data_IF_659439652832
#
_entry.id   IF_659439652832
#
_cell.length_a   1.000
_cell.length_b   1.000
_cell.length_c   1.000
_cell.angle_alpha   90.00
_cell.angle_beta   90.00
_cell.angle_gamma   90.00
#
_symmetry.space_group_name_H-M   'P 1'
#
loop_
_entity.id
_entity.type
_entity.pdbx_description
1 polymer ?
#
# COMPACT_ATOMS: atom_id res chain seq x y z
N UNK A 1 -29.85 -22.54 17.70
CA UNK A 1 -28.52 -20.90 17.38
C UNK A 1 -30.06 -19.65 18.12
N UNK A 2 -29.13 -18.63 19.07
CA UNK A 2 -29.94 -17.75 19.42
C UNK A 2 -29.35 -16.28 19.49
N UNK A 3 -29.12 -15.34 18.82
CA UNK A 3 -28.52 -13.94 18.97
C UNK A 3 -28.50 -13.43 20.61
N UNK A 4 -27.43 -13.56 20.46
CA UNK A 4 -27.66 -12.82 21.85
C UNK A 4 -26.74 -11.73 22.09
N UNK A 5 -26.37 -10.72 22.35
CA UNK A 5 -25.36 -9.91 23.16
C UNK A 5 -25.26 -9.77 24.76
N UNK A 6 -24.07 -9.36 25.07
CA UNK A 6 -23.55 -9.17 26.34
C UNK A 6 -24.00 -8.22 26.76
N UNK A 7 -24.98 -7.60 27.85
CA UNK A 7 -24.74 -6.04 28.35
C UNK A 7 -23.48 -5.94 29.15
N UNK A 8 -22.50 -5.44 28.96
CA UNK A 8 -21.50 -5.52 30.24
C UNK A 8 -21.50 -4.05 30.87
N UNK A 9 -22.79 -3.01 30.46
CA UNK A 9 -22.95 -1.57 31.41
C UNK A 9 -22.65 -1.62 33.18
N UNK A 10 -21.75 -1.39 33.62
CA UNK A 10 -21.97 -1.56 35.12
C UNK A 10 -22.55 0.44 35.43
N UNK A 11 -22.46 0.80 37.02
CA UNK A 11 -22.89 1.67 37.65
C UNK A 11 -21.88 3.04 36.84
N UNK A 12 -20.59 2.52 36.78
CA UNK A 12 -19.34 3.70 36.27
C UNK A 12 -18.98 3.32 35.30
N UNK A 13 -18.45 4.33 34.71
CA UNK A 13 -17.38 4.10 33.60
C UNK A 13 -16.12 2.61 33.65
N UNK A 14 -15.34 2.67 35.02
CA UNK A 14 -14.63 2.14 35.43
C UNK A 14 -15.63 0.67 35.76
N UNK A 15 -16.11 0.63 36.32
CA UNK A 15 -17.03 -0.77 36.26
C UNK A 15 -17.47 -1.94 34.86
N UNK A 16 -17.73 -0.29 34.37
CA UNK A 16 -18.36 -0.92 32.62
C UNK A 16 -16.93 -1.73 31.90
N UNK A 17 -15.64 -1.03 31.81
CA UNK A 17 -14.47 -1.32 31.83
C UNK A 17 -14.12 -2.49 32.17
N UNK A 18 -13.92 -2.15 33.14
CA UNK A 18 -13.45 -3.68 34.07
C UNK A 18 -14.92 -4.85 33.59
N UNK A 19 -15.81 -5.26 33.50
CA UNK A 19 -16.80 -6.05 33.06
C UNK A 19 -16.54 -6.52 31.44
N UNK A 20 -16.29 -5.14 30.71
CA UNK A 20 -15.64 -5.38 29.24
C UNK A 20 -14.07 -6.09 29.21
N UNK A 21 -13.55 -5.75 29.76
CA UNK A 21 -12.07 -6.12 30.15
C UNK A 21 -12.14 -7.92 30.47
N UNK A 22 -13.37 -8.00 31.64
CA UNK A 22 -13.08 -9.33 32.15
C UNK A 22 -13.85 -10.01 31.03
N UNK A 23 -15.00 -10.19 30.13
CA UNK A 23 -15.70 -10.87 29.27
C UNK A 23 -14.68 -11.20 28.20
N UNK A 24 -14.31 -10.04 27.94
CA UNK A 24 -12.93 -10.36 26.76
C UNK A 24 -11.97 -10.86 27.03
N UNK A 25 -11.29 -11.36 28.17
CA UNK A 25 -10.37 -11.76 28.44
C UNK A 25 -10.46 -13.53 28.80
N UNK A 26 -11.85 -13.80 29.33
CA UNK A 26 -12.57 -14.90 29.52
C UNK A 26 -12.53 -15.76 28.34
N UNK A 27 -13.38 -14.78 27.16
CA UNK A 27 -13.97 -15.41 26.26
C UNK A 27 -12.62 -15.86 25.20
N UNK A 28 -11.43 -15.41 25.26
CA UNK A 28 -10.30 -15.32 24.48
C UNK A 28 -8.97 -16.08 25.30
N UNK A 29 -8.88 -15.57 26.24
CA UNK A 29 -7.60 -16.32 27.30
C UNK A 29 -7.90 -17.57 27.67
N UNK A 30 -9.35 -17.92 28.04
CA UNK A 30 -9.36 -19.32 28.91
C UNK A 30 -10.85 -19.79 27.85
N UNK A 31 -10.76 -19.49 26.43
CA UNK A 31 -11.92 -20.01 25.60
C UNK A 31 -12.88 -20.64 25.53
N UNK A 32 -13.53 -19.30 26.78
CA UNK A 32 -14.82 -19.42 27.55
C UNK A 32 -15.48 -19.19 26.18
N UNK A 33 -16.39 -20.10 25.22
CA UNK A 33 -17.62 -19.83 23.94
C UNK A 33 -18.72 -18.86 24.24
N UNK A 34 -18.89 -19.20 25.65
CA UNK A 34 -20.14 -18.87 26.21
C UNK A 34 -20.16 -17.20 26.55
N UNK A 35 -18.66 -16.85 26.88
CA UNK A 35 -18.87 -15.14 26.57
C UNK A 35 -18.31 -14.54 25.28
N UNK A 36 -18.39 -15.49 24.04
CA UNK A 36 -17.63 -14.42 22.53
C UNK A 36 -18.60 -14.39 22.00
N UNK A 37 -19.82 -13.44 22.47
CA UNK A 37 -20.89 -12.53 21.93
C UNK A 37 -20.63 -11.22 21.80
N UNK A 38 -21.34 -10.77 20.57
CA UNK A 38 -21.24 -9.53 20.76
C UNK A 38 -21.08 -8.49 22.05
N UNK A 39 -20.70 -7.44 22.40
CA UNK A 39 -21.05 -6.70 23.97
C UNK A 39 -21.61 -5.58 23.63
N UNK A 40 -22.25 -5.25 24.60
CA UNK A 40 -23.02 -3.49 24.11
C UNK A 40 -22.73 -2.65 25.61
N UNK A 41 -22.76 -1.55 25.21
CA UNK A 41 -22.75 -0.64 26.70
C UNK A 41 -23.05 0.88 26.29
N UNK A 42 -24.06 0.77 27.41
CA UNK A 42 -24.34 1.79 27.31
C UNK A 42 -24.37 3.13 28.30
N UNK A 43 -23.31 4.13 27.23
CA UNK A 43 -22.44 5.36 27.98
C UNK A 43 -23.70 6.16 28.47
N UNK A 44 -24.65 6.32 27.51
CA UNK A 44 -26.04 7.50 28.43
C UNK A 44 -26.32 7.15 29.71
N UNK A 45 -26.15 5.66 30.54
CA UNK A 45 -26.64 5.40 31.08
C UNK A 45 -25.68 5.62 32.80
N UNK A 46 -23.93 5.38 32.21
CA UNK A 46 -23.04 6.47 32.91
C UNK A 46 -22.82 7.59 32.68
N UNK A 47 -22.71 8.44 32.02
CA UNK A 47 -22.68 9.53 31.55
C UNK A 47 -23.82 10.44 32.60
N UNK A 48 -24.81 9.96 33.18
CA UNK A 48 -25.61 10.56 33.54
C UNK A 48 -26.47 12.11 32.50
N UNK A 49 -26.23 11.41 31.24
CA UNK A 49 -26.99 13.10 30.74
C UNK A 49 -26.26 14.06 30.00
N UNK A 50 -25.01 13.64 30.46
CA UNK A 50 -24.06 14.97 30.10
C UNK A 50 -23.41 14.43 28.75
N UNK A 51 -23.73 14.76 27.71
CA UNK A 51 -23.30 14.65 26.60
C UNK A 51 -21.94 14.80 25.72
N UNK A 52 -20.98 15.52 26.84
CA UNK A 52 -19.63 15.44 27.11
C UNK A 52 -19.12 14.48 26.93
N UNK A 53 -19.73 13.90 28.30
CA UNK A 53 -19.16 12.69 28.76
C UNK A 53 -19.42 11.32 28.25
N UNK A 54 -20.93 11.24 27.50
CA UNK A 54 -21.21 10.18 27.07
C UNK A 54 -20.63 10.28 25.21
N UNK A 55 -19.82 11.56 24.85
CA UNK A 55 -18.79 11.21 23.76
C UNK A 55 -17.49 10.75 23.95
N UNK A 56 -17.11 10.76 25.51
CA UNK A 56 -15.51 10.95 26.08
C UNK A 56 -15.87 9.09 26.53
N UNK A 57 -16.56 8.84 26.67
CA UNK A 57 -17.13 7.53 27.41
C UNK A 57 -17.23 6.46 25.71
N UNK A 58 -18.46 6.85 24.91
CA UNK A 58 -17.96 6.27 23.76
C UNK A 58 -16.60 5.94 23.39
N UNK A 59 -15.60 7.11 22.65
CA UNK A 59 -14.77 7.40 22.33
C UNK A 59 -13.81 5.68 22.98
N UNK A 60 -13.87 5.82 24.36
CA UNK A 60 -13.29 4.64 25.37
C UNK A 60 -13.58 3.60 24.95
N UNK A 61 -15.00 2.91 24.93
CA UNK A 61 -15.44 1.64 24.43
C UNK A 61 -15.27 1.67 22.94
N UNK A 62 -15.48 2.42 21.97
CA UNK A 62 -15.03 1.95 20.40
C UNK A 62 -13.63 1.49 20.53
N UNK A 63 -12.98 1.97 21.21
CA UNK A 63 -11.45 1.42 21.29
C UNK A 63 -11.33 -0.06 22.34
N UNK A 64 -11.98 0.19 22.94
CA UNK A 64 -12.31 -1.01 23.84
C UNK A 64 -13.49 -1.88 24.37
N UNK A 65 -13.09 -2.66 23.23
CA UNK A 65 -14.21 -4.38 23.42
C UNK A 65 -15.81 -3.76 23.48
N UNK A 66 -16.47 -2.55 22.82
CA UNK A 66 -17.56 -2.78 22.64
C UNK A 66 -17.92 -2.83 21.21
N UNK A 67 -19.07 -3.82 20.83
CA UNK A 67 -19.60 -4.12 19.80
C UNK A 67 -20.59 -3.05 19.45
N UNK A 68 -21.17 -2.48 20.50
CA UNK A 68 -22.34 -2.02 20.13
C UNK A 68 -22.80 -0.36 21.27
N UNK A 69 -22.49 0.44 21.21
CA UNK A 69 -22.82 2.03 21.75
C UNK A 69 -23.57 2.36 21.71
N UNK A 70 -24.52 2.40 22.71
CA UNK A 70 -25.67 3.10 23.36
C UNK A 70 -25.70 4.72 23.81
N UNK A 71 -26.10 5.61 23.22
CA UNK A 71 -25.99 6.91 23.22
C UNK A 71 -27.61 7.45 23.53
N UNK A 72 -27.71 8.23 24.18
CA UNK A 72 -28.89 9.23 24.42
C UNK A 72 -29.63 10.30 23.16
N UNK A 73 -28.46 10.60 22.80
CA UNK A 73 -28.43 11.73 21.25
C UNK A 73 -27.35 11.60 20.93
N UNK A 74 -27.13 11.89 19.73
CA UNK A 74 -26.06 11.89 19.17
C UNK A 74 -25.91 13.28 17.91
N UNK A 75 -25.10 14.50 18.37
CA UNK A 75 -25.34 15.41 17.33
C UNK A 75 -23.73 15.12 16.52
N UNK A 76 -24.26 15.56 15.07
CA UNK A 76 -22.95 15.77 14.31
C UNK A 76 -21.55 15.68 14.53
N UNK A 77 -21.20 16.86 15.94
CA UNK A 77 -20.18 17.03 16.86
C UNK A 77 -19.34 16.00 17.11
N UNK A 78 -20.36 15.32 17.96
CA UNK A 78 -20.46 13.93 18.47
C UNK A 78 -20.03 12.74 17.54
N UNK A 79 -21.14 12.18 16.53
CA UNK A 79 -20.61 11.41 15.70
C UNK A 79 -18.93 11.26 14.80
N UNK A 80 -18.88 12.57 14.55
CA UNK A 80 -17.50 12.95 13.54
C UNK A 80 -16.35 12.51 14.39
N UNK A 81 -16.00 12.79 15.63
CA UNK A 81 -14.45 11.93 16.15
C UNK A 81 -14.78 10.63 16.39
N UNK A 82 -15.81 10.08 16.90
CA UNK A 82 -16.42 8.60 16.56
C UNK A 82 -15.79 7.56 15.52
N UNK A 83 -16.40 7.81 14.55
CA UNK A 83 -16.44 7.78 12.92
C UNK A 83 -14.66 8.00 12.61
N UNK A 84 -13.91 9.06 12.79
CA UNK A 84 -13.11 9.18 12.63
C UNK A 84 -11.95 7.88 13.70
N UNK A 85 -12.20 7.94 14.93
CA UNK A 85 -11.63 7.01 15.85
C UNK A 85 -11.59 4.94 15.28
N UNK A 86 -12.93 5.53 14.91
CA UNK A 86 -13.63 3.94 14.50
C UNK A 86 -12.77 3.47 12.92
N UNK A 87 -12.58 4.46 12.24
CA UNK A 87 -12.05 4.30 10.94
C UNK A 87 -10.00 4.16 11.23
N UNK A 88 -9.43 5.09 12.37
CA UNK A 88 -8.05 4.72 12.43
C UNK A 88 -7.93 3.02 13.09
N UNK A 89 -8.59 2.81 14.05
CA UNK A 89 -8.95 1.25 14.72
C UNK A 89 -8.69 0.10 13.61
N UNK A 90 -9.48 0.29 12.16
CA UNK A 90 -9.35 -0.39 11.10
C UNK A 90 -8.55 -0.26 9.90
N UNK A 91 -7.80 0.75 9.99
CA UNK A 91 -6.17 1.69 9.29
C UNK A 91 -5.09 1.55 10.34
N UNK A 92 -5.11 0.78 11.35
CA UNK A 92 -3.76 0.91 12.75
C UNK A 92 -2.21 0.61 11.46
N UNK A 93 -1.81 1.64 11.26
CA UNK A 93 -0.53 2.00 11.03
C UNK A 93 0.37 0.70 11.92
N UNK A 94 0.05 0.30 12.96
CA UNK A 94 1.49 -0.50 13.37
C UNK A 94 0.88 -2.08 12.71
N UNK A 95 -0.06 -2.19 12.63
CA UNK A 95 -0.17 -3.69 11.29
C UNK A 95 -1.63 -2.73 10.01
N UNK A 96 -0.86 -2.46 9.56
CA UNK A 96 -1.98 -2.08 8.39
C UNK A 96 -2.63 -3.58 7.26
N UNK A 97 -4.07 -3.21 7.21
CA UNK A 97 -4.80 -4.26 6.37
C UNK A 97 -3.70 -4.16 4.99
N UNK A 98 -3.09 -5.90 4.97
CA UNK A 98 -2.61 -5.94 3.87
C UNK A 98 -3.22 -7.12 2.56
N UNK A 99 -3.34 -6.72 1.52
CA UNK A 99 -3.38 -7.38 0.58
C UNK A 99 -2.42 -8.85 0.24
N UNK A 100 -2.02 -9.67 -0.38
CA UNK A 100 -0.94 -10.38 -0.99
C UNK A 100 -0.35 -9.69 -2.23
N UNK A 101 0.89 -10.14 -1.95
CA UNK A 101 2.07 -9.44 -3.24
C UNK A 101 1.70 -11.00 -4.24
N UNK A 102 0.92 -10.40 -5.38
CA UNK A 102 0.68 -11.43 -6.28
C UNK A 102 0.33 -10.71 -8.15
N UNK A 103 -0.07 -11.37 -9.01
CA UNK A 103 -0.90 -10.94 -9.73
C UNK A 103 -1.80 -11.49 -10.10
N UNK A 104 -2.75 -9.99 -9.99
CA UNK A 104 -4.44 -10.10 -10.07
C UNK A 104 -4.90 -9.64 -11.65
N UNK A 105 -4.98 -10.33 -12.11
CA UNK A 105 -5.77 -10.55 -13.50
C UNK A 105 -7.16 -9.55 -13.46
N UNK A 106 -7.00 -8.31 -13.97
CA UNK A 106 -8.67 -7.84 -14.21
C UNK A 106 -9.41 -7.78 -15.64
N UNK A 107 -10.84 -7.59 -15.55
CA UNK A 107 -11.57 -7.75 -16.49
C UNK A 107 -10.93 -8.59 -17.49
N UNK A 108 -10.36 -10.02 -16.94
CA UNK A 108 -9.82 -11.60 -18.15
C UNK A 108 -8.77 -11.34 -18.26
N UNK A 109 -7.98 -10.18 -17.89
CA UNK A 109 -6.52 -9.99 -18.19
C UNK A 109 -5.79 -11.30 -18.72
N UNK A 110 -4.98 -11.81 -19.77
CA UNK A 110 -4.38 -12.52 -19.92
C UNK A 110 -2.30 -12.46 -20.17
N UNK A 111 -1.59 -13.46 -20.44
CA UNK A 111 -0.36 -12.89 -20.22
C UNK A 111 -0.08 -11.63 -21.69
N UNK A 112 -0.89 -11.21 -22.49
CA UNK A 112 -0.71 -10.29 -23.23
C UNK A 112 -1.30 -8.76 -22.93
N UNK A 113 -2.38 -8.73 -22.07
CA UNK A 113 -2.22 -7.30 -21.12
C UNK A 113 -1.40 -6.93 -20.23
N UNK A 114 -1.42 -5.60 -20.65
CA UNK A 114 -0.66 -4.77 -19.97
C UNK A 114 -0.60 -4.75 -18.60
N UNK A 115 0.40 -4.46 -17.63
CA UNK A 115 0.29 -4.27 -16.52
C UNK A 115 0.34 -3.25 -15.73
N UNK A 116 -0.28 -2.73 -14.69
CA UNK A 116 -0.44 -1.90 -13.46
C UNK A 116 0.28 -2.34 -12.57
N UNK A 117 1.06 -1.07 -11.85
CA UNK A 117 1.71 -1.49 -10.49
C UNK A 117 1.14 -0.93 -8.89
N UNK A 118 0.92 -1.34 -8.34
CA UNK A 118 0.94 -0.41 -6.77
C UNK A 118 1.33 -1.86 -5.52
N UNK A 119 0.96 -0.70 -4.26
CA UNK A 119 1.44 -1.59 -3.17
C UNK A 119 0.48 -2.22 -2.69
N UNK A 120 0.64 -3.18 -1.60
CA UNK A 120 0.31 -4.55 -0.65
C UNK A 120 -1.30 -3.27 0.15
N UNK A 121 -1.76 -2.50 0.63
CA UNK A 121 -2.08 -1.85 1.27
C UNK A 121 -3.23 -1.57 0.91
N UNK A 122 -4.27 -2.18 1.47
CA UNK A 122 -5.67 -2.90 1.39
C UNK A 122 -6.30 -1.62 0.49
N UNK A 123 -6.35 -0.96 1.27
CA UNK A 123 -7.35 0.38 0.95
C UNK A 123 -6.63 0.81 -0.44
N UNK A 124 -5.18 1.05 -0.97
CA UNK A 124 -4.56 1.35 -2.15
C UNK A 124 -5.46 0.10 -3.25
N UNK A 125 -4.88 -1.03 -2.58
CA UNK A 125 -5.80 -2.16 -3.52
C UNK A 125 -7.26 -1.63 -3.86
N UNK A 126 -7.82 -2.10 -3.46
CA UNK A 126 -9.53 -1.54 -3.50
C UNK A 126 -9.76 -0.68 -4.34
N UNK A 127 -8.97 0.40 -4.20
CA UNK A 127 -9.38 2.14 -4.76
C UNK A 127 -8.53 1.30 -6.08
N UNK A 128 -7.70 1.12 -6.55
CA UNK A 128 -7.08 0.69 -8.07
C UNK A 128 -7.58 -0.23 -8.50
N UNK A 129 -8.41 -1.62 -7.71
CA UNK A 129 -8.61 -2.51 -8.66
C UNK A 129 -10.29 -2.16 -9.07
N UNK A 130 -10.88 -1.62 -7.94
CA UNK A 130 -12.16 -1.01 -8.51
C UNK A 130 -12.21 0.13 -9.43
N UNK A 131 -11.23 0.68 -9.80
CA UNK A 131 -11.36 1.70 -10.92
C UNK A 131 -10.09 1.13 -12.38
N UNK A 132 -9.74 0.15 -12.27
CA UNK A 132 -9.44 -0.74 -13.29
C UNK A 132 -10.39 -1.86 -13.59
N UNK A 133 -11.39 -2.26 -12.68
CA UNK A 133 -12.40 -2.60 -13.05
C UNK A 133 -13.65 -2.09 -13.77
N UNK A 134 -14.34 -1.05 -13.02
CA UNK A 134 -15.16 0.15 -13.76
C UNK A 134 -14.47 0.61 -15.36
N UNK A 135 -13.06 0.35 -15.58
CA UNK A 135 -12.07 0.38 -16.99
C UNK A 135 -12.75 -0.64 -18.29
N UNK A 136 -13.31 -1.57 -17.22
CA UNK A 136 -13.47 -2.59 -18.60
C UNK A 136 -12.82 -2.87 -19.35
N UNK A 137 -11.41 -2.77 -19.02
CA UNK A 137 -9.99 -2.59 -20.23
C UNK A 137 -9.39 -4.43 -19.19
N UNK A 138 -8.62 -5.19 -19.97
CA UNK A 138 -7.79 -6.33 -19.62
C UNK A 138 -6.54 -5.73 -19.12
N UNK A 139 -5.97 -5.70 -17.65
CA UNK A 139 -4.57 -5.19 -17.13
C UNK A 139 -4.36 -6.03 -16.20
N UNK A 140 -3.44 -6.88 -15.99
CA UNK A 140 -2.87 -7.30 -14.82
C UNK A 140 -2.15 -6.74 -13.59
N UNK A 141 -2.94 -6.27 -12.81
CA UNK A 141 -2.66 -5.82 -11.01
C UNK A 141 -1.62 -6.46 -10.47
N UNK A 142 -0.36 -5.52 -10.47
CA UNK A 142 1.09 -6.30 -9.61
C UNK A 142 0.83 -5.61 -8.43
N UNK A 143 1.35 -6.49 -7.50
CA UNK A 143 0.88 -5.98 -6.02
C UNK A 143 2.32 -6.25 -5.31
N UNK A 144 3.28 -5.23 -5.15
CA UNK A 144 4.53 -5.37 -4.46
C UNK A 144 4.04 -5.26 -2.63
N UNK A 145 5.08 -5.77 -1.51
CA UNK A 145 4.91 -6.10 -0.41
C UNK A 145 5.69 -4.92 0.09
N UNK A 146 4.92 -3.84 0.24
CA UNK A 146 5.40 -2.46 1.14
C UNK A 146 4.71 -2.07 2.35
N UNK A 147 4.99 -3.48 2.82
CA UNK A 147 4.28 -3.74 4.41
C UNK A 147 3.06 -3.02 4.81
N UNK A 148 2.44 -2.92 3.93
CA UNK A 148 0.70 -2.56 4.17
C UNK A 148 0.69 -0.76 4.02
N UNK A 149 1.88 -0.24 3.86
CA UNK A 149 1.79 1.28 3.27
C UNK A 149 1.62 1.35 1.98
N UNK A 150 0.69 3.11 2.05
CA UNK A 150 0.27 3.45 0.59
C UNK A 150 1.43 4.09 0.20
N UNK A 151 1.61 3.59 -1.40
CA UNK A 151 2.46 4.44 -2.31
C UNK A 151 3.68 5.19 -1.99
N UNK A 152 2.94 6.62 -1.64
CA UNK A 152 3.76 7.64 -1.49
C UNK A 152 4.43 7.65 0.31
N UNK A 153 4.37 6.84 1.12
CA UNK A 153 4.72 6.24 2.55
C UNK A 153 5.40 5.08 2.16
N UNK A 154 5.41 4.41 1.57
CA UNK A 154 6.23 3.40 1.01
C UNK A 154 7.45 3.69 0.10
N UNK A 155 7.21 4.69 -0.29
CA UNK A 155 8.34 5.25 -1.44
C UNK A 155 9.40 6.31 -0.47
N UNK A 156 8.99 7.01 0.44
CA UNK A 156 9.81 8.03 1.43
C UNK A 156 10.12 6.77 2.42
N UNK A 157 9.67 5.66 2.73
CA UNK A 157 10.60 4.87 3.39
C UNK A 157 11.11 4.15 3.01
N UNK A 158 11.64 3.71 1.51
CA UNK A 158 12.54 3.02 0.98
C UNK A 158 11.92 1.39 0.67
N UNK A 159 10.48 1.00 1.15
CA UNK A 159 9.74 -0.13 0.55
C UNK A 159 8.83 0.01 -0.68
N UNK A 160 9.20 0.77 -1.12
CA UNK A 160 8.94 0.69 -2.43
C UNK A 160 9.95 1.42 -3.63
N UNK A 161 10.71 0.71 -4.19
CA UNK A 161 11.93 1.10 -4.55
C UNK A 161 12.34 0.60 -6.10
N UNK A 162 13.03 0.79 -7.20
CA UNK A 162 12.91 0.16 -7.78
C UNK A 162 14.18 -1.42 -7.79
N UNK A 163 14.07 -1.47 -6.70
CA UNK A 163 15.00 -2.57 -6.54
C UNK A 163 14.18 -4.06 -5.34
N UNK A 164 12.92 -3.23 -5.13
CA UNK A 164 12.30 -3.83 -4.28
C UNK A 164 11.05 -4.19 -5.56
N UNK A 165 10.56 -3.63 -6.48
CA UNK A 165 9.69 -4.12 -7.47
C UNK A 165 10.55 -4.98 -8.05
N UNK A 166 11.88 -4.81 -8.61
CA UNK A 166 12.41 -6.13 -9.52
C UNK A 166 12.28 -7.28 -8.85
N UNK A 167 12.56 -7.47 -7.20
CA UNK A 167 12.74 -8.77 -6.50
C UNK A 167 10.92 -9.27 -6.66
N UNK A 168 9.85 -8.45 -6.89
CA UNK A 168 8.57 -8.96 -6.85
C UNK A 168 8.43 -9.37 -7.38
N UNK A 169 9.25 -9.13 -9.40
CA UNK A 169 9.31 -9.07 -10.27
C UNK A 169 9.66 -10.57 -10.27
N UNK A 170 11.14 -11.15 -9.81
CA UNK A 170 11.73 -12.04 -9.81
C UNK A 170 11.24 -13.49 -9.16
N UNK A 171 10.75 -12.99 -7.44
CA UNK A 171 10.10 -14.09 -6.79
C UNK A 171 8.50 -14.27 -7.47
N UNK A 172 7.68 -13.61 -8.21
CA UNK A 172 6.78 -14.10 -8.67
C UNK A 172 6.78 -14.13 -10.30
N UNK A 173 7.71 -14.46 -10.64
CA UNK A 173 8.01 -15.24 -12.06
C UNK A 173 7.31 -14.48 -13.00
N UNK A 174 7.24 -12.67 -13.06
CA UNK A 174 6.43 -12.07 -13.90
C UNK A 174 6.80 -12.05 -15.48
N UNK A 175 8.15 -12.36 -15.86
CA UNK A 175 8.81 -12.23 -16.74
C UNK A 175 8.53 -13.54 -17.70
N UNK A 176 8.27 -14.57 -17.27
CA UNK A 176 7.57 -15.90 -17.98
C UNK A 176 6.59 -15.92 -17.92
N UNK A 177 5.70 -15.10 -16.88
CA UNK A 177 3.93 -15.30 -16.49
C UNK A 177 3.19 -13.92 -18.06
N UNK A 178 3.89 -13.21 -18.41
CA UNK A 178 3.44 -11.72 -18.86
C UNK A 178 4.37 -11.55 -20.18
N UNK A 179 3.64 -11.82 -21.41
CA UNK A 179 4.40 -11.88 -22.46
C UNK A 179 4.40 -9.72 -22.78
N UNK A 180 3.60 -9.27 -22.29
CA UNK A 180 3.10 -7.76 -22.76
C UNK A 180 4.08 -7.18 -22.42
N UNK A 181 5.37 -6.17 -22.31
CA UNK A 181 6.16 -5.73 -21.49
C UNK A 181 5.92 -3.99 -21.35
N UNK A 182 3.92 -3.82 -21.26
CA UNK A 182 4.28 -2.25 -20.60
C UNK A 182 3.97 -2.54 -18.63
N UNK A 183 4.76 -2.12 -18.23
CA UNK A 183 4.60 -1.47 -16.92
C UNK A 183 4.02 0.01 -16.93
N UNK A 184 3.02 -0.07 -16.13
CA UNK A 184 2.19 1.54 -16.04
C UNK A 184 2.18 1.58 -14.22
N UNK A 185 3.42 2.46 -14.26
CA UNK A 185 3.32 2.71 -12.53
C UNK A 185 2.66 4.19 -11.80
N UNK A 186 2.55 3.81 -10.80
CA UNK A 186 1.98 5.01 -10.10
C UNK A 186 2.54 6.38 -10.74
N UNK A 187 1.71 7.46 -10.96
CA UNK A 187 1.85 8.76 -10.77
C UNK A 187 2.58 9.55 -10.17
N UNK A 188 2.26 9.42 -8.95
CA UNK A 188 2.53 10.14 -8.04
C UNK A 188 4.28 9.63 -7.33
N UNK A 189 4.75 8.40 -8.28
CA UNK A 189 6.08 8.25 -8.10
C UNK A 189 6.95 8.24 -9.78
N UNK A 190 6.29 8.95 -10.50
CA UNK A 190 7.01 9.29 -11.76
C UNK A 190 8.85 9.32 -11.54
N UNK A 191 9.05 9.93 -10.82
CA UNK A 191 10.32 9.96 -10.56
C UNK A 191 11.10 9.02 -10.36
N UNK A 192 10.36 7.71 -10.15
CA UNK A 192 11.09 6.69 -10.25
C UNK A 192 11.04 5.44 -11.08
N UNK A 193 10.60 6.39 -12.58
CA UNK A 193 10.84 5.47 -14.10
C UNK A 193 11.65 5.04 -13.93
N UNK A 194 12.70 6.04 -14.39
CA UNK A 194 14.58 5.88 -14.89
C UNK A 194 15.11 4.58 -14.22
N UNK A 195 15.10 4.80 -12.99
CA UNK A 195 15.30 3.66 -12.19
C UNK A 195 15.07 2.01 -12.16
N UNK A 196 13.43 2.52 -12.63
CA UNK A 196 13.15 1.16 -13.01
C UNK A 196 13.28 0.30 -14.37
N UNK A 197 13.56 1.41 -15.29
CA UNK A 197 13.49 1.36 -16.11
C UNK A 197 15.26 0.53 -16.80
N UNK A 198 15.90 1.12 -16.08
CA UNK A 198 17.11 0.04 -15.56
C UNK A 198 17.10 -1.43 -14.96
N UNK A 199 16.49 -0.96 -14.16
CA UNK A 199 16.37 -2.50 -13.57
C UNK A 199 15.33 -3.71 -13.87
N UNK A 200 14.22 -3.37 -14.57
CA UNK A 200 14.16 -3.98 -16.02
C UNK A 200 14.21 -3.23 -17.15
N UNK A 201 15.28 -3.74 -18.28
CA UNK A 201 15.35 -3.28 -19.04
C UNK A 201 14.49 -3.88 -20.12
N UNK A 202 14.08 -5.24 -20.37
CA UNK A 202 13.09 -5.69 -21.15
C UNK A 202 11.63 -5.16 -21.33
N UNK A 203 11.36 -4.22 -20.12
CA UNK A 203 10.12 -3.82 -20.13
C UNK A 203 9.93 -2.04 -20.32
N UNK A 204 8.80 -1.69 -20.74
CA UNK A 204 8.35 -0.24 -21.33
C UNK A 204 7.66 0.13 -19.89
N UNK A 205 8.42 1.20 -18.97
CA UNK A 205 8.22 1.61 -18.27
C UNK A 205 7.53 2.80 -18.36
N UNK A 206 5.92 3.08 -17.93
CA UNK A 206 5.09 4.45 -18.30
C UNK A 206 4.16 4.52 -17.53
N UNK A 207 4.41 5.66 -17.21
CA UNK A 207 3.67 6.51 -16.13
C UNK A 207 2.19 7.19 -16.22
N UNK A 208 1.51 6.49 -15.04
CA UNK A 208 0.39 6.54 -15.42
C UNK A 208 -0.83 7.89 -14.39
N UNK A 209 -1.74 7.87 -14.53
CA UNK A 209 -2.16 8.93 -13.70
C UNK A 209 -1.99 9.12 -12.33
N UNK A 210 -1.86 10.19 -11.68
CA UNK A 210 -1.46 10.72 -10.39
C UNK A 210 -2.95 10.32 -9.20
N UNK A 211 -4.14 9.89 -10.30
CA UNK A 211 -5.10 9.51 -8.94
C UNK A 211 -5.68 8.62 -9.60
N UNK A 212 -6.35 7.35 -8.75
CA UNK A 212 -6.77 6.47 -9.51
C UNK A 212 -8.42 6.53 -10.17
N UNK A 213 -8.66 7.46 -9.75
CA UNK A 213 -10.08 7.41 -10.41
C UNK A 213 -10.12 8.42 -12.23
N UNK A 214 -9.04 8.30 -12.62
CA UNK A 214 -8.48 9.08 -13.90
C UNK A 214 -7.72 7.76 -14.96
N UNK A 215 -7.60 6.45 -13.72
CA UNK A 215 -7.48 4.93 -14.79
C UNK A 215 -8.24 4.43 -15.62
N UNK A 216 -9.69 4.79 -15.39
CA UNK A 216 -10.89 4.10 -16.53
C UNK A 216 -10.47 4.70 -17.81
N UNK A 217 -10.30 5.97 -17.84
CA UNK A 217 -10.06 6.90 -18.82
C UNK A 217 -9.02 7.07 -19.59
N UNK A 218 -7.81 6.55 -18.98
CA UNK A 218 -6.34 6.40 -19.26
C UNK A 218 -6.79 5.35 -19.80
N UNK A 219 -7.14 4.14 -19.11
CA UNK A 219 -7.20 2.49 -19.89
C UNK A 219 -7.72 2.78 -21.50
N UNK A 220 -9.36 3.41 -21.46
CA UNK A 220 -9.73 3.24 -22.84
C UNK A 220 -9.38 4.46 -23.68
N UNK A 221 -8.76 5.19 -23.52
CA UNK A 221 -7.93 6.12 -24.65
C UNK A 221 -6.93 5.66 -24.80
N UNK A 222 -6.30 4.41 -24.00
CA UNK A 222 -5.07 3.83 -24.79
C UNK A 222 -3.69 4.64 -24.49
N UNK A 223 -4.01 5.98 -23.70
CA UNK A 223 -2.94 6.32 -23.38
C UNK A 223 -1.29 6.43 -23.36
N UNK A 224 -1.69 5.23 -22.69
CA UNK A 224 -0.47 4.08 -22.57
C UNK A 224 0.36 3.59 -23.20
N UNK A 225 -0.26 3.27 -24.81
CA UNK A 225 0.40 2.90 -25.91
C UNK A 225 1.19 3.80 -26.96
N UNK A 226 1.05 4.94 -26.68
CA UNK A 226 2.01 5.73 -26.96
C UNK A 226 3.48 5.79 -26.39
N UNK A 227 3.10 6.27 -24.65
CA UNK A 227 4.12 6.01 -24.03
C UNK A 227 4.97 4.79 -24.37
N UNK A 228 4.74 3.69 -24.44
CA UNK A 228 5.05 2.71 -24.13
C UNK A 228 5.65 2.14 -25.36
N UNK A 229 5.59 2.65 -26.61
CA UNK A 229 5.69 2.58 -27.98
C UNK A 229 7.43 3.81 -28.04
N UNK A 230 7.34 4.86 -27.27
CA UNK A 230 8.51 5.92 -26.94
C UNK A 230 9.14 5.12 -26.15
N UNK A 231 9.07 4.37 -24.84
CA UNK A 231 9.39 4.39 -23.73
C UNK A 231 10.17 3.14 -24.62
N UNK A 232 9.74 2.05 -25.56
CA UNK A 232 10.45 0.93 -26.43
C UNK A 232 11.72 1.49 -27.11
N UNK A 233 10.78 2.59 -27.79
CA UNK A 233 12.47 3.01 -28.45
C UNK A 233 13.25 3.92 -28.30
N UNK A 234 13.54 4.54 -26.91
CA UNK A 234 14.25 5.22 -25.87
C UNK A 234 15.66 3.76 -25.84
N UNK A 235 15.03 2.41 -25.54
CA UNK A 235 15.32 1.46 -25.17
C UNK A 235 16.47 0.64 -25.67
N UNK A 236 15.87 0.94 -27.16
CA UNK A 236 16.31 -0.05 -28.33
C UNK A 236 17.13 1.19 -28.86
N UNK A 237 17.23 2.21 -28.73
CA UNK A 237 18.12 3.37 -28.66
C UNK A 237 19.92 3.18 -27.50
N UNK A 238 19.32 3.09 -26.43
CA UNK A 238 20.51 2.53 -25.77
C UNK A 238 20.82 1.43 -25.67
N UNK A 239 20.22 0.61 -26.16
CA UNK A 239 20.78 -0.38 -26.15
C UNK A 239 22.08 -1.01 -27.97
N UNK A 240 21.51 -0.31 -28.31
CA UNK A 240 22.39 0.02 -29.58
C UNK A 240 23.48 1.05 -29.41
N UNK A 241 23.31 1.88 -28.94
CA UNK A 241 24.68 2.86 -28.16
C UNK A 241 25.70 1.66 -27.28
N UNK A 242 24.95 1.07 -26.31
CA UNK A 242 25.83 -0.11 -25.64
C UNK A 242 26.33 -0.83 -26.38
N UNK A 243 25.66 -1.05 -27.57
CA UNK A 243 26.33 -2.67 -28.42
C UNK A 243 27.66 -1.60 -29.26
N UNK A 244 27.69 -0.68 -29.53
CA UNK A 244 28.20 0.05 -30.60
C UNK A 244 29.74 1.11 -29.23
N UNK A 245 29.46 0.86 -28.07
CA UNK A 245 30.48 1.79 -27.51
C UNK A 245 31.60 0.22 -27.71
N UNK A 246 32.66 0.61 -28.45
CA UNK A 246 34.15 -0.23 -28.11
C UNK A 246 34.16 -0.43 -26.34
N UNK A 247 34.60 -1.51 -25.84
CA UNK A 247 34.83 -2.10 -24.95
C UNK A 247 35.52 -0.69 -24.27
N UNK A 248 35.55 -0.20 -23.25
CA UNK A 248 36.11 0.46 -21.94
C UNK A 248 37.57 -0.30 -21.74
N UNK A 249 38.68 -0.48 -22.44
CA UNK A 249 40.18 -0.85 -22.07
C UNK A 249 40.06 -0.62 -20.42
N UNK A 250 40.05 -1.38 -19.29
CA UNK A 250 40.17 -1.65 -18.17
C UNK A 250 41.88 -1.06 -18.06
N UNK A 251 41.76 -0.01 -18.00
CA UNK A 251 43.23 0.52 -17.15
C UNK A 251 44.13 -0.51 -16.47
N UNK A 252 44.98 -1.04 -16.65
CA UNK A 252 45.49 -1.60 -15.59
C UNK A 252 46.11 -0.90 -14.46
N UNK A 253 46.40 -1.20 -13.20
CA UNK A 253 47.05 -0.47 -11.73
C UNK A 253 48.13 0.32 -12.44
N UNK A 254 48.85 -0.18 -13.04
CA UNK A 254 50.19 1.09 -13.68
C UNK A 254 49.51 1.67 -14.71
N UNK A 255 48.81 1.52 -15.43
CA UNK A 255 48.17 2.75 -16.48
C UNK A 255 47.31 3.59 -15.88
N UNK A 256 47.08 3.45 -13.95
CA UNK A 256 46.60 4.49 -13.81
C UNK A 256 47.25 5.22 -12.74
N UNK A 257 48.30 4.94 -12.47
CA UNK A 257 49.53 5.60 -11.95
C UNK A 257 50.38 6.54 -12.38
N UNK A 258 50.48 6.23 -13.81
CA UNK A 258 51.12 7.29 -14.51
C UNK A 258 50.36 8.43 -15.21
N UNK A 259 48.73 8.49 -15.27
CA UNK A 259 47.79 9.12 -15.86
C UNK A 259 46.95 10.39 -14.49
N UNK A 260 47.38 9.83 -13.40
CA UNK A 260 46.85 10.45 -12.44
C UNK A 260 47.86 10.73 -11.04
N UNK A 261 48.85 10.26 -10.50
CA UNK A 261 50.14 10.97 -10.13
C UNK A 261 50.50 12.10 -10.47
N UNK A 262 50.51 13.09 -9.87
CA UNK A 262 51.61 14.38 -10.73
C UNK A 262 52.95 14.05 -9.98
N UNK A 263 53.82 14.06 -11.55
CA UNK A 263 55.19 14.24 -11.03
C UNK A 263 55.58 15.11 -10.35
N UNK A 264 56.26 14.83 -9.37
CA UNK A 264 56.52 15.69 -7.96
C UNK A 264 57.91 15.94 -8.41
N UNK A 265 58.71 16.86 -8.76
CA UNK A 265 60.07 17.46 -8.98
C UNK A 265 60.56 17.56 -7.66
N UNK A 266 61.81 16.99 -6.89
CA UNK A 266 62.29 17.27 -5.96
C UNK A 266 62.79 18.10 -6.49
N UNK A 267 63.14 19.75 -6.00
CA UNK A 267 64.04 20.43 -6.06
C UNK A 267 65.12 20.37 -4.85
N UNK A 268 66.33 20.43 -5.27
CA UNK A 268 67.24 19.85 -4.40
C UNK A 268 67.49 21.67 -4.10
N UNK A 269 67.70 22.31 -3.10
CA UNK A 269 68.39 23.74 -2.42
C UNK A 269 69.53 23.22 -1.95
#
# INVERSE_FOLDING_TARGET
NKNLVLDVTGKTAKETLKNAVLVRRTALKDGDRSLGYPSIVNVAKIAKGDDRLQTAYASMFVEKYASIIVMSNMSYAQALPLYGLRQNIFTDPQKPMKVEAKIYPINGADENSPCALTVDFALTYFLVSGELERSGQPVNLIITDASGMSVLTAWAAGKFSSSTIKKTFDELDIENKIKNRTLIIPGKVAVMKGEIQEKLPEWNVVVGPAEAVQLPKYLKDKEYEGAAAAAAAENAAKAAAAASAAPEKELTFEELLETRVPKIEIVDM
#
